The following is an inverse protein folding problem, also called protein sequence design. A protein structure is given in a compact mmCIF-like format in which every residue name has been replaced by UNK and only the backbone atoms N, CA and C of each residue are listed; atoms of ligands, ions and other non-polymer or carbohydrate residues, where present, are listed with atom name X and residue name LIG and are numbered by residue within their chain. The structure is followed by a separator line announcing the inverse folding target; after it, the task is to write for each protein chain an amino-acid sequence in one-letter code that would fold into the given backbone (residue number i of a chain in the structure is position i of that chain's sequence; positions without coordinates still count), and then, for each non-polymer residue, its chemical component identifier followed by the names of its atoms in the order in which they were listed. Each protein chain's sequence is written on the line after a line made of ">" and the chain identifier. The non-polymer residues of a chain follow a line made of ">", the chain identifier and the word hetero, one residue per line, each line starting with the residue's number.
data_IF_576365066052
#
_entry.id   IF_576365066052
#
_cell.length_a   1.000
_cell.length_b   1.000
_cell.length_c   1.000
_cell.angle_alpha   90.00
_cell.angle_beta   90.00
_cell.angle_gamma   90.00
#
_symmetry.space_group_name_H-M   'P 1'
#
loop_
_entity.id
_entity.type
_entity.pdbx_description
1 polymer ?
#
# COMPACT_ATOMS: atom_id res chain seq x y z
N UNK A 1 1.72 12.23 -29.98
CA UNK A 1 1.62 11.43 -29.20
C UNK A 1 0.32 10.31 -28.99
N UNK A 2 1.35 9.37 -28.85
CA UNK A 2 0.39 7.83 -28.85
C UNK A 2 -0.48 7.44 -27.58
N UNK A 3 -1.65 7.52 -28.66
CA UNK A 3 -2.90 7.79 -27.72
C UNK A 3 -2.86 6.17 -26.36
N UNK A 4 -2.35 5.35 -27.17
CA UNK A 4 -2.40 3.79 -26.45
C UNK A 4 -1.11 3.73 -25.11
N UNK A 5 -0.23 4.83 -25.66
CA UNK A 5 0.97 4.54 -24.04
C UNK A 5 0.07 5.41 -23.12
N UNK A 6 -0.94 6.45 -23.38
CA UNK A 6 -1.65 7.08 -22.36
C UNK A 6 -2.42 6.10 -21.46
N UNK A 7 -3.43 5.28 -22.69
CA UNK A 7 -4.44 4.62 -21.97
C UNK A 7 -3.22 3.53 -21.26
N UNK A 8 -2.41 3.13 -21.71
CA UNK A 8 -1.83 1.90 -20.62
C UNK A 8 -1.41 2.67 -19.08
N UNK A 9 -0.61 3.95 -19.30
CA UNK A 9 -0.38 4.81 -17.66
C UNK A 9 -2.06 4.79 -16.91
N UNK A 10 -3.17 5.23 -17.77
CA UNK A 10 -4.34 5.90 -16.61
C UNK A 10 -4.55 4.11 -16.54
N UNK A 11 -4.43 3.03 -17.25
CA UNK A 11 -5.23 1.99 -16.65
C UNK A 11 -4.15 1.02 -15.24
N UNK A 12 -2.81 1.35 -15.57
CA UNK A 12 -2.01 1.50 -14.38
C UNK A 12 -2.22 1.98 -13.29
N UNK A 13 -2.21 3.26 -13.08
CA UNK A 13 -2.66 4.20 -11.94
C UNK A 13 -4.00 3.95 -11.52
N UNK A 14 -4.81 3.37 -12.07
CA UNK A 14 -6.13 3.00 -11.81
C UNK A 14 -5.91 1.72 -10.95
N UNK A 15 -5.60 0.84 -11.67
CA UNK A 15 -5.19 -0.48 -11.11
C UNK A 15 -3.91 -0.63 -9.39
N UNK A 16 -3.07 0.51 -9.89
CA UNK A 16 -2.46 1.12 -8.40
C UNK A 16 -3.52 1.45 -7.40
N UNK A 17 -3.66 2.32 -7.48
CA UNK A 17 -4.38 2.69 -7.02
C UNK A 17 -5.99 2.05 -6.33
N UNK A 18 -6.25 0.99 -7.10
CA UNK A 18 -7.60 0.15 -6.50
C UNK A 18 -6.74 -0.56 -5.53
N UNK A 19 -5.52 -1.49 -6.10
CA UNK A 19 -4.78 -2.01 -5.04
C UNK A 19 -4.40 -1.68 -3.63
N UNK A 20 -3.95 -0.46 -3.45
CA UNK A 20 -3.18 0.44 -2.80
C UNK A 20 -5.22 0.94 -1.97
N UNK A 21 -5.72 1.00 -2.47
CA UNK A 21 -7.10 1.01 -1.22
C UNK A 21 -7.52 -0.37 -0.64
N UNK A 22 -7.45 -1.30 -1.43
CA UNK A 22 -7.25 -2.64 -1.19
C UNK A 22 -6.58 -3.14 0.41
N UNK A 23 -5.01 -2.72 0.12
CA UNK A 23 -4.33 -2.89 1.05
C UNK A 23 -4.73 -1.60 2.16
N UNK A 24 -4.85 -0.30 2.18
CA UNK A 24 -5.45 0.40 3.14
C UNK A 24 -6.49 -0.27 3.99
N UNK A 25 -7.54 -1.15 3.35
CA UNK A 25 -8.72 -1.66 4.12
C UNK A 25 -7.67 -3.04 4.97
N UNK A 26 -6.76 -3.88 4.51
CA UNK A 26 -5.91 -4.67 5.60
C UNK A 26 -5.07 -3.69 6.69
N UNK A 27 -5.33 -2.81 6.22
CA UNK A 27 -4.31 -1.82 7.16
C UNK A 27 -5.08 -1.58 8.47
N UNK A 28 -6.53 -1.19 7.86
CA UNK A 28 -7.52 -0.97 8.92
C UNK A 28 -8.00 -2.20 9.92
N UNK A 29 -8.04 -3.30 9.10
CA UNK A 29 -8.38 -4.75 9.45
C UNK A 29 -7.25 -5.02 10.45
N UNK A 30 -6.13 -4.88 10.07
CA UNK A 30 -4.94 -5.64 11.75
C UNK A 30 -5.44 -5.19 12.53
N UNK A 31 -6.36 -4.20 13.08
CA UNK A 31 -6.70 -3.71 14.81
C UNK A 31 -7.19 -4.57 15.32
N UNK A 32 -8.33 -5.65 14.75
CA UNK A 32 -8.59 -6.95 14.87
C UNK A 32 -7.39 -8.27 15.88
N UNK A 33 -5.95 -7.52 15.85
CA UNK A 33 -4.87 -8.52 15.98
C UNK A 33 -3.60 -8.14 16.67
N UNK A 34 -3.43 -7.00 15.79
CA UNK A 34 -2.02 -5.76 16.23
C UNK A 34 -2.81 -5.15 17.33
N UNK A 35 -1.67 -4.88 17.92
CA UNK A 35 -1.59 -3.41 19.09
C UNK A 35 -2.28 -2.28 17.91
N UNK A 36 -2.73 -0.94 18.91
CA UNK A 36 -3.08 -0.01 18.16
C UNK A 36 -1.85 0.62 18.26
N UNK A 37 -0.72 0.88 18.69
CA UNK A 37 0.47 1.98 17.97
C UNK A 37 0.70 1.37 16.50
N UNK A 38 0.46 -0.20 16.47
CA UNK A 38 1.43 -0.98 15.29
C UNK A 38 0.79 -0.47 14.23
N UNK A 39 -1.23 -0.63 13.87
CA UNK A 39 -2.21 -0.15 13.92
C UNK A 39 -2.11 1.76 12.93
N UNK A 40 -1.34 2.44 13.87
CA UNK A 40 -1.38 3.58 13.75
C UNK A 40 -0.60 3.63 12.59
N UNK A 41 0.99 3.25 13.35
CA UNK A 41 2.08 3.01 12.03
C UNK A 41 1.97 2.83 11.01
N UNK A 42 1.36 1.62 10.74
CA UNK A 42 0.98 1.38 9.54
C UNK A 42 0.05 2.26 8.86
N UNK A 43 -0.90 2.98 9.46
CA UNK A 43 -1.44 3.94 8.66
C UNK A 43 -0.71 5.07 8.40
N UNK A 44 0.17 5.62 9.27
CA UNK A 44 0.92 6.69 8.77
C UNK A 44 2.15 6.44 7.81
N UNK A 45 2.37 4.53 7.72
CA UNK A 45 3.33 4.19 6.00
C UNK A 45 2.65 4.44 4.92
N UNK A 46 1.31 3.69 4.95
CA UNK A 46 0.14 4.07 4.01
C UNK A 46 0.14 5.35 3.76
N UNK A 47 -0.01 6.09 4.35
CA UNK A 47 -0.51 8.08 4.06
C UNK A 47 0.79 8.10 3.13
N UNK A 48 1.97 7.69 4.19
CA UNK A 48 3.49 7.89 2.96
C UNK A 48 3.58 7.34 1.75
N UNK A 49 3.31 6.24 1.62
CA UNK A 49 3.12 5.18 0.28
C UNK A 49 2.19 6.23 -0.60
N UNK A 50 0.58 6.51 -0.12
CA UNK A 50 0.06 7.29 -1.31
C UNK A 50 0.70 8.82 -2.06
N UNK A 51 1.69 9.48 -0.70
CA UNK A 51 2.03 10.54 -0.93
C UNK A 51 3.53 10.48 -1.85
N UNK A 52 3.94 8.89 -1.89
CA UNK A 52 5.31 8.59 -3.27
C UNK A 52 4.19 8.45 -4.66
N UNK A 53 3.13 7.05 -4.23
CA UNK A 53 2.24 7.16 -5.79
C UNK A 53 1.58 8.20 -6.17
N UNK A 54 0.94 9.79 -5.97
CA UNK A 54 0.74 10.71 -6.04
C UNK A 54 1.87 11.83 -6.88
N UNK A 55 3.10 11.50 -6.11
CA UNK A 55 4.80 12.14 -6.68
C UNK A 55 4.75 11.21 -8.22
N UNK A 56 4.86 10.02 -7.93
CA UNK A 56 4.87 9.15 -9.28
C UNK A 56 3.85 9.21 -10.54
N UNK A 57 2.65 9.31 -10.51
CA UNK A 57 1.64 9.59 -10.87
C UNK A 57 2.03 11.48 -11.76
N UNK A 58 2.23 12.31 -11.35
CA UNK A 58 2.67 13.24 -11.47
C UNK A 58 4.13 13.56 -12.44
N UNK A 59 5.07 12.50 -11.79
CA UNK A 59 6.22 12.19 -12.85
C UNK A 59 5.58 11.25 -14.35
N UNK A 60 4.72 11.01 -14.75
CA UNK A 60 4.14 9.96 -15.22
C UNK A 60 5.12 8.48 -15.35
N UNK A 61 4.95 8.17 -14.25
CA UNK A 61 5.95 6.95 -13.94
C UNK A 61 5.49 5.78 -13.63
N UNK A 62 5.68 4.42 -14.64
CA UNK A 62 5.32 3.73 -14.44
C UNK A 62 5.24 2.40 -12.89
N UNK A 63 6.66 3.08 -12.52
CA UNK A 63 6.79 2.48 -11.03
C UNK A 63 5.28 3.02 -9.93
N UNK A 64 4.70 3.46 -10.45
CA UNK A 64 3.25 3.40 -9.41
C UNK A 64 2.84 2.23 -9.30
N UNK A 65 2.79 1.29 -9.66
CA UNK A 65 2.37 -0.46 -9.56
C UNK A 65 2.96 -1.09 -8.50
N UNK A 66 4.22 -0.18 -8.33
CA UNK A 66 5.52 -1.27 -7.15
C UNK A 66 5.08 -0.27 -6.02
N UNK A 67 3.92 0.47 -5.59
CA UNK A 67 3.36 1.14 -4.45
C UNK A 67 2.59 -0.33 -3.37
N UNK A 68 1.55 -0.63 -4.03
CA UNK A 68 0.91 -1.10 -3.57
C UNK A 68 1.28 -3.14 -3.33
N UNK A 69 2.71 -2.73 -4.20
CA UNK A 69 3.43 -4.42 -4.45
C UNK A 69 4.35 -4.19 -2.69
N UNK A 70 4.69 -2.67 -2.06
CA UNK A 70 5.56 -2.40 -0.91
C UNK A 70 4.68 -2.75 -0.22
N UNK A 71 3.65 -1.59 -0.04
CA UNK A 71 2.63 -1.93 0.72
C UNK A 71 1.97 -3.17 1.52
N UNK A 72 1.58 -4.34 0.56
CA UNK A 72 1.12 -5.68 1.11
C UNK A 72 2.97 -6.55 1.43
N UNK A 73 4.17 -5.87 0.69
CA UNK A 73 4.78 -6.38 1.22
C UNK A 73 4.76 -6.28 3.04
N UNK A 74 5.45 -5.17 3.04
CA UNK A 74 5.37 -4.12 4.11
C UNK A 74 4.33 -5.01 5.18
N UNK A 75 2.82 -4.84 5.10
CA UNK A 75 1.75 -5.42 5.95
C UNK A 75 1.95 -7.49 6.20
N UNK A 76 2.32 -7.53 5.41
CA UNK A 76 2.83 -9.35 5.37
C UNK A 76 3.98 -9.62 6.70
N UNK A 77 5.07 -8.60 5.93
CA UNK A 77 6.21 -9.43 6.92
C UNK A 77 5.58 -8.45 8.82
N UNK A 78 5.35 -7.45 8.36
CA UNK A 78 4.44 -6.79 9.86
C UNK A 78 3.56 -7.88 10.46
N UNK A 79 2.57 -8.31 10.03
CA UNK A 79 1.82 -9.17 10.54
C UNK A 79 2.11 -10.47 10.66
N UNK A 80 3.53 -10.86 10.21
CA UNK A 80 4.01 -12.26 10.62
C UNK A 80 4.91 -12.03 11.74
N UNK A 81 5.69 -10.97 11.48
CA UNK A 81 6.60 -10.66 12.56
C UNK A 81 5.84 -10.39 14.02
N UNK A 82 4.98 -10.00 13.88
CA UNK A 82 3.85 -9.20 15.15
C UNK A 82 3.60 -10.96 15.79
N UNK A 83 2.72 -11.57 14.74
CA UNK A 83 2.31 -12.73 15.35
C UNK A 83 3.16 -13.85 15.70
N UNK A 84 4.58 -13.94 15.41
CA UNK A 84 5.94 -15.16 15.50
C UNK A 84 6.56 -14.29 16.40
N UNK A 85 7.04 -12.46 16.90
CA UNK A 85 8.31 -12.61 17.52
C UNK A 85 7.71 -11.78 18.66
N UNK A 86 6.45 -10.81 18.41
CA UNK A 86 5.86 -10.01 19.34
C UNK A 86 4.25 -10.22 19.78
N UNK A 87 4.17 -11.73 19.43
CA UNK A 87 2.95 -12.47 20.32
C UNK A 87 2.04 -11.41 20.30
N UNK A 88 1.43 -10.88 19.19
CA UNK A 88 0.44 -10.59 18.51
C UNK A 88 -0.97 -11.71 18.29
N UNK A 89 -1.55 -11.39 19.30
CA UNK A 89 -3.14 -12.50 18.96
C UNK A 89 -4.29 -11.63 18.98
N UNK A 90 -5.47 -11.95 18.20
CA UNK A 90 -6.67 -11.42 18.69
C UNK A 90 -7.59 -11.19 19.77
#
# INVERSE_FOLDING_TARGET
>A
MTTGRQLGFVLAVVVAAAAHLVAGYFYVASGLMAPLWAVVLLLVWWVVLTGVGVRLVQRRSFLVLLVPVVAAVTWFGLMWFGGEVLGWTP
#
